data_IF_254410694842
#
_entry.id   IF_254410694842
#
_cell.length_a   1.000
_cell.length_b   1.000
_cell.length_c   1.000
_cell.angle_alpha   90.00
_cell.angle_beta   90.00
_cell.angle_gamma   90.00
#
_symmetry.space_group_name_H-M   'P 1'
#
loop_
_entity.id
_entity.type
_entity.pdbx_description
1 polymer ?
#
# COMPACT_ATOMS: atom_id res chain seq x y z
N UNK A 1 0.61 10.08 7.66
CA UNK A 1 -0.93 9.50 8.20
C UNK A 1 -0.35 8.29 9.11
N UNK A 2 -1.30 7.81 10.01
CA UNK A 2 -1.31 6.95 10.75
C UNK A 2 -1.91 5.47 10.42
N UNK A 3 -1.59 4.44 10.27
CA UNK A 3 -2.10 3.33 9.50
C UNK A 3 -2.49 2.13 10.54
N UNK A 4 -3.62 2.16 10.86
CA UNK A 4 -4.15 0.87 12.11
C UNK A 4 -4.41 -0.42 11.25
N UNK A 5 -4.64 -0.61 9.76
CA UNK A 5 -4.42 -2.24 9.34
C UNK A 5 -3.69 -1.94 8.00
N UNK A 6 -3.17 -2.68 7.54
CA UNK A 6 -2.47 -3.19 6.53
C UNK A 6 -2.75 -4.33 5.71
N UNK A 7 -3.08 -4.33 4.30
CA UNK A 7 -3.06 -6.23 3.61
C UNK A 7 -2.48 -6.07 2.61
N UNK A 8 -0.99 -7.11 2.42
CA UNK A 8 -0.72 -6.91 0.93
C UNK A 8 -2.13 -7.88 0.20
N UNK A 9 -2.41 -7.25 -1.10
CA UNK A 9 -2.95 -7.89 -1.86
C UNK A 9 -2.47 -8.34 -3.01
N UNK A 10 -0.78 -8.41 -3.29
CA UNK A 10 -0.08 -8.27 -4.26
C UNK A 10 1.36 -7.81 -3.86
N UNK A 11 2.21 -9.65 -3.37
CA UNK A 11 3.94 -9.01 -3.03
C UNK A 11 4.93 -9.43 -4.48
N UNK A 12 3.98 -9.10 -5.58
CA UNK A 12 4.99 -9.82 -6.65
C UNK A 12 5.43 -7.66 -7.39
N UNK A 13 5.18 -8.09 -8.77
CA UNK A 13 5.65 -6.83 -9.64
C UNK A 13 3.92 -6.27 -10.27
N UNK A 14 3.08 -5.68 -9.95
CA UNK A 14 3.43 -4.63 -8.68
C UNK A 14 3.21 -5.23 -7.19
N UNK A 15 3.89 -4.10 -6.37
CA UNK A 15 3.53 -4.42 -5.03
C UNK A 15 2.66 -4.00 -4.40
N UNK A 16 1.20 -4.18 -3.78
CA UNK A 16 0.33 -3.85 -3.51
C UNK A 16 -0.07 -3.82 -2.19
N UNK A 17 -1.14 -2.76 -1.44
CA UNK A 17 -1.10 -3.52 -0.30
C UNK A 17 -2.81 -2.09 -0.10
N UNK A 18 -3.67 -2.51 0.69
CA UNK A 18 -5.21 -2.05 1.11
C UNK A 18 -5.13 -1.51 2.52
N UNK A 19 -4.79 -0.55 3.06
CA UNK A 19 -4.40 0.43 3.96
C UNK A 19 -5.38 0.88 4.53
N UNK A 20 -5.77 0.71 5.88
CA UNK A 20 -6.55 1.84 7.01
C UNK A 20 -5.90 2.31 7.94
N UNK A 21 -6.42 3.79 7.68
CA UNK A 21 -5.95 4.75 8.76
C UNK A 21 -6.77 4.58 10.19
N UNK A 22 -6.21 5.40 11.53
CA UNK A 22 -6.40 5.80 12.62
C UNK A 22 -8.08 6.02 12.40
N UNK A 23 -7.97 6.81 11.15
CA UNK A 23 -9.35 7.94 11.27
C UNK A 23 -10.63 7.22 10.52
N UNK A 24 -10.65 5.70 9.97
CA UNK A 24 -11.83 5.17 8.86
C UNK A 24 -11.10 5.47 7.65
N UNK A 25 -9.63 6.23 6.87
CA UNK A 25 -9.84 6.45 5.48
C UNK A 25 -9.25 5.02 4.76
N UNK A 26 -9.57 4.56 3.83
CA UNK A 26 -9.09 3.76 3.27
C UNK A 26 -8.05 4.08 2.03
N UNK A 27 -6.63 3.64 1.90
CA UNK A 27 -5.69 3.98 1.27
C UNK A 27 -5.46 2.98 0.22
N UNK A 28 -5.06 3.34 -0.72
CA UNK A 28 -4.76 2.03 -1.76
C UNK A 28 -3.44 2.67 -2.27
N UNK A 29 -2.28 1.37 -1.69
CA UNK A 29 -1.05 1.08 -2.16
C UNK A 29 -0.17 0.24 -3.12
N UNK A 30 0.46 1.25 -4.23
CA UNK A 30 0.77 0.41 -4.64
C UNK A 30 2.32 1.03 -5.29
N UNK A 31 3.26 0.07 -6.05
CA UNK A 31 4.51 -0.21 -6.23
C UNK A 31 4.97 -0.57 -7.26
N UNK A 32 5.05 0.06 -8.23
CA UNK A 32 5.89 -0.56 -9.95
C UNK A 32 6.78 1.09 -10.30
N UNK A 33 7.59 -0.04 -11.36
CA UNK A 33 8.37 1.00 -11.70
C UNK A 33 9.27 2.13 -11.26
N UNK A 34 9.74 1.61 -10.00
CA UNK A 34 10.19 2.53 -8.97
C UNK A 34 9.24 3.73 -8.50
N UNK A 35 7.98 3.55 -9.24
CA UNK A 35 7.54 4.62 -8.61
C UNK A 35 6.09 3.95 -7.43
N UNK A 36 6.30 5.25 -6.18
CA UNK A 36 5.05 4.21 -5.41
C UNK A 36 4.30 5.59 -5.36
N UNK A 37 2.65 5.14 -5.21
CA UNK A 37 1.72 5.78 -5.29
C UNK A 37 0.85 6.03 -3.53
N UNK A 38 0.11 6.62 -3.49
CA UNK A 38 -0.68 6.12 -2.33
C UNK A 38 -2.09 7.03 -2.55
N UNK A 39 -3.00 6.35 -3.06
CA UNK A 39 -4.44 7.23 -3.14
C UNK A 39 -5.25 7.10 -1.92
N UNK A 40 -5.92 8.33 -1.66
CA UNK A 40 -7.17 8.05 -0.52
C UNK A 40 -8.54 8.09 -1.23
N UNK A 41 -9.22 7.24 -0.69
CA UNK A 41 -10.51 6.55 -1.26
C UNK A 41 -11.71 7.50 0.17
N UNK A 42 -12.80 8.25 -0.61
CA UNK A 42 -13.52 8.65 0.73
C UNK A 42 -14.43 7.69 1.53
N UNK A 43 -14.63 6.49 0.92
CA UNK A 43 -14.86 5.38 1.63
C UNK A 43 -14.11 4.86 2.44
N UNK A 44 -14.64 3.91 3.76
CA UNK A 44 -13.58 2.70 4.00
C UNK A 44 -14.02 1.84 4.03
N UNK A 45 -15.56 1.50 2.80
CA UNK A 45 -15.42 0.35 2.50
C UNK A 45 -14.70 0.12 0.99
N UNK A 46 -13.98 -0.97 0.53
CA UNK A 46 -13.45 -1.34 -0.61
C UNK A 46 -14.74 -1.63 -1.38
N UNK A 47 -15.75 -2.78 -0.92
CA UNK A 47 -16.89 -2.99 -1.48
C UNK A 47 -18.06 -2.15 -2.07
N UNK A 48 -18.42 -0.76 -1.57
CA UNK A 48 -18.97 0.10 -1.17
C UNK A 48 -18.45 1.57 -2.03
N UNK A 49 -17.31 0.65 -3.66
CA UNK A 49 -16.76 1.53 -4.31
C UNK A 49 -17.58 2.64 -5.42
N UNK A 50 -18.77 3.10 -5.03
CA UNK A 50 -19.06 3.73 -5.98
C UNK A 50 -18.75 4.72 -7.58
N UNK A 51 -17.04 5.01 -7.31
CA UNK A 51 -16.69 5.23 -8.45
C UNK A 51 -16.43 6.83 -8.48
N UNK A 52 -16.51 7.37 -7.15
CA UNK A 52 -15.87 8.24 -6.31
C UNK A 52 -14.77 8.81 -6.62
N UNK A 53 -14.01 10.04 -7.36
CA UNK A 53 -12.99 10.14 -7.56
C UNK A 53 -11.89 10.15 -6.06
N UNK A 54 -11.21 8.82 -6.22
CA UNK A 54 -9.80 8.54 -5.68
C UNK A 54 -9.04 9.94 -5.76
N UNK A 55 -8.35 10.46 -4.18
CA UNK A 55 -7.57 11.73 -4.43
C UNK A 55 -5.78 10.89 -3.90
N UNK A 56 -5.28 11.19 -5.27
CA UNK A 56 -4.04 10.96 -5.08
C UNK A 56 -3.10 11.64 -3.93
N UNK A 57 -3.11 11.05 -2.48
CA UNK A 57 -1.98 11.57 -1.60
C UNK A 57 -0.97 12.01 -1.48
N UNK A 58 0.14 11.09 -2.04
CA UNK A 58 1.39 11.16 -2.24
C UNK A 58 2.11 10.37 -3.66
N UNK A 59 3.09 10.40 -4.52
CA UNK A 59 3.71 10.03 -5.41
C UNK A 59 5.26 10.21 -5.24
N UNK A 60 5.81 9.17 -5.72
CA UNK A 60 7.55 9.41 -5.62
C UNK A 60 8.03 8.38 -6.72
N UNK A 61 9.29 8.96 -7.02
CA UNK A 61 9.49 8.20 -7.73
C UNK A 61 11.08 7.57 -7.30
N UNK A 62 11.56 6.63 -7.31
CA UNK A 62 12.86 5.95 -5.85
C UNK A 62 14.43 6.14 -7.21
N UNK A 63 13.93 6.37 -8.41
CA UNK A 63 15.22 6.29 -9.88
C UNK A 63 15.39 4.64 -9.95
N UNK A 64 14.73 3.95 -9.62
CA UNK A 64 14.76 2.60 -10.17
C UNK A 64 14.10 1.94 -10.86
N UNK A 65 14.04 0.85 -11.87
CA UNK A 65 12.69 0.40 -12.25
C UNK A 65 12.07 -0.68 -11.37
N UNK A 66 12.01 -0.63 -10.29
CA UNK A 66 11.88 -1.68 -9.65
C UNK A 66 9.98 -2.01 -9.57
N UNK A 67 9.91 -3.28 -9.22
CA UNK A 67 8.71 -3.66 -9.03
C UNK A 67 8.12 -4.38 -8.31
N UNK A 68 9.19 -4.62 -6.86
CA UNK A 68 8.96 -4.64 -5.51
C UNK A 68 9.32 -4.22 -4.61
N UNK A 69 8.67 -4.08 -3.64
CA UNK A 69 9.42 -2.72 -2.18
C UNK A 69 8.25 -3.94 -0.92
N UNK A 70 9.39 -3.36 0.41
CA UNK A 70 8.92 -4.28 1.21
C UNK A 70 7.99 -3.36 2.01
N UNK A 71 7.27 -3.10 2.58
CA UNK A 71 6.05 -2.73 3.22
C UNK A 71 6.92 -1.52 4.17
N UNK A 72 7.66 -1.89 4.84
CA UNK A 72 8.42 -0.74 6.10
C UNK A 72 9.19 0.29 5.08
N UNK A 73 9.59 -0.28 4.00
CA UNK A 73 10.19 0.69 3.54
C UNK A 73 9.69 1.70 2.30
N UNK A 74 7.97 0.89 1.76
CA UNK A 74 7.11 2.15 0.67
C UNK A 74 6.40 2.86 2.17
N UNK A 75 5.99 2.40 3.14
CA UNK A 75 5.77 3.62 4.24
C UNK A 75 6.91 4.78 4.98
N UNK A 76 7.82 4.52 4.73
CA UNK A 76 8.87 5.31 5.37
C UNK A 76 9.00 6.16 3.79
N UNK A 77 9.27 5.96 2.63
CA UNK A 77 8.93 6.22 1.48
C UNK A 77 7.96 7.51 1.33
N UNK A 78 6.49 6.92 1.85
CA UNK A 78 5.20 7.63 1.54
C UNK A 78 5.03 8.80 2.90
N UNK A 79 6.04 8.64 3.90
CA UNK A 79 5.80 9.62 5.05
C UNK A 79 4.43 9.29 6.57
N UNK A 80 4.65 7.52 5.99
CA UNK A 80 3.60 7.02 6.48
C UNK A 80 3.99 6.03 7.80
N UNK A 81 3.34 5.64 8.71
CA UNK A 81 3.72 4.96 10.09
C UNK A 81 2.30 4.25 10.78
N UNK A 82 3.03 3.13 10.92
CA UNK A 82 2.19 1.78 11.74
C UNK A 82 2.09 2.29 13.43
N UNK A 83 0.71 2.21 13.60
CA UNK A 83 0.56 2.45 15.19
C UNK A 83 0.95 0.92 15.71
N UNK A 84 1.32 1.44 16.66
CA UNK A 84 2.50 0.06 17.63
C UNK A 84 1.17 -1.11 17.60
N UNK A 85 -0.52 -1.11 17.61
CA UNK A 85 -1.23 -2.31 17.38
C UNK A 85 -1.44 -2.44 16.14
N UNK A 86 -0.95 -2.06 15.33
CA UNK A 86 -1.48 -2.52 13.50
C UNK A 86 -1.70 -3.65 13.04
N UNK A 87 -2.36 -3.95 12.41
CA UNK A 87 -2.87 -5.51 11.80
C UNK A 87 -1.82 -5.08 11.03
N UNK A 88 -0.97 -6.47 10.70
CA UNK A 88 0.00 -6.38 9.28
C UNK A 88 -0.33 -7.39 8.79
N UNK A 89 -1.10 -7.74 7.85
CA UNK A 89 -1.48 -9.21 6.87
C UNK A 89 -0.39 -9.16 5.28
N UNK A 90 0.86 -9.77 5.66
CA UNK A 90 1.69 -9.91 4.66
C UNK A 90 1.00 -11.31 3.90
N UNK A 91 1.14 -11.15 2.17
CA UNK A 91 1.15 -12.46 1.61
C UNK A 91 2.53 -13.00 1.75
N UNK A 92 2.46 -14.41 2.21
CA UNK A 92 3.84 -15.40 2.47
C UNK A 92 4.41 -14.98 0.70
N UNK A 93 5.70 -14.63 1.21
CA UNK A 93 6.99 -15.11 -0.63
C UNK A 93 6.31 -16.32 -1.06
N UNK A 94 5.75 -16.10 -2.14
CA UNK A 94 5.85 -17.59 -2.89
C UNK A 94 7.33 -17.42 -3.42
N UNK A 95 7.87 -18.89 -2.94
CA UNK A 95 9.09 -19.20 -3.11
C UNK A 95 9.23 -19.70 -4.72
N UNK A 96 10.24 -18.62 -5.53
CA UNK A 96 9.85 -18.96 -6.83
C UNK A 96 10.90 -20.89 -6.66
N UNK A 97 9.85 -20.92 -6.76
CA UNK A 97 10.72 -22.64 -7.32
C UNK A 97 11.35 -22.88 -8.56
N UNK A 98 12.67 -22.67 -8.55
CA UNK A 98 13.28 -22.53 -9.39
C UNK A 98 12.88 -24.21 -10.37
N UNK A 99 12.17 -24.28 -11.65
CA UNK A 99 12.33 -25.23 -12.26
C UNK A 99 13.73 -25.20 -13.51
#
# INVERSE_FOLDING_TARGET
>A
MIIARVVQTCGGCPSQWDAWTTGGQYLYLRYRHGEGTVELHPSEDTDTWDGGESRLWTSWDDGTNGGRIELADFLSLAGLRLTPDAEVRTTAPKTEGKA
#
